data_IF_328175532258
#
_entry.id   IF_328175532258
#
_cell.length_a   1.000
_cell.length_b   1.000
_cell.length_c   1.000
_cell.angle_alpha   90.00
_cell.angle_beta   90.00
_cell.angle_gamma   90.00
#
_symmetry.space_group_name_H-M   'P 1'
#
loop_
_entity.id
_entity.type
_entity.pdbx_description
1 polymer ?
#
# COMPACT_ATOMS: atom_id res chain seq x y z
N UNK A 1 -9.65 4.09 -18.87
CA UNK A 1 -10.61 3.08 -19.29
C UNK A 1 -11.82 3.17 -18.34
N UNK A 2 -12.10 4.27 -18.73
CA UNK A 2 -13.60 4.45 -17.83
C UNK A 2 -14.90 5.22 -18.24
N UNK A 3 -14.99 5.61 -19.41
CA UNK A 3 -15.69 5.46 -20.48
C UNK A 3 -16.59 5.04 -21.05
N UNK A 4 -18.09 4.89 -21.22
CA UNK A 4 -19.19 3.79 -21.29
C UNK A 4 -18.84 2.83 -22.81
N UNK A 5 -18.36 3.74 -23.96
CA UNK A 5 -17.72 2.93 -24.70
C UNK A 5 -16.51 1.77 -24.58
N UNK A 6 -15.94 1.82 -23.61
CA UNK A 6 -14.79 1.37 -23.05
C UNK A 6 -14.88 0.17 -22.46
N UNK A 7 -16.12 0.55 -21.83
CA UNK A 7 -16.96 -0.47 -20.93
C UNK A 7 -17.69 -1.44 -21.53
N UNK A 8 -18.46 -1.26 -22.30
CA UNK A 8 -18.86 -1.84 -22.87
C UNK A 8 -18.20 -3.11 -24.15
N UNK A 9 -16.99 -2.28 -24.53
CA UNK A 9 -16.10 -3.28 -25.34
C UNK A 9 -15.57 -4.63 -24.31
N UNK A 10 -15.13 -4.06 -23.00
CA UNK A 10 -14.84 -4.80 -22.28
C UNK A 10 -16.21 -5.94 -21.88
N UNK A 11 -17.27 -5.43 -21.55
CA UNK A 11 -18.47 -6.53 -21.53
C UNK A 11 -19.08 -7.33 -22.37
N UNK A 12 -18.33 -6.80 -23.88
CA UNK A 12 -18.97 -7.66 -24.69
C UNK A 12 -17.48 -9.19 -25.30
N UNK A 13 -16.00 -8.35 -25.05
CA UNK A 13 -15.12 -8.55 -24.81
C UNK A 13 -14.81 -10.28 -23.58
N UNK A 14 -16.62 -10.15 -22.47
CA UNK A 14 -16.47 -11.13 -21.32
C UNK A 14 -16.10 -10.70 -19.92
N UNK A 15 -15.87 -9.41 -19.76
CA UNK A 15 -15.91 -8.92 -18.50
C UNK A 15 -17.14 -9.05 -17.70
N UNK A 16 -17.34 -9.62 -16.41
CA UNK A 16 -18.41 -10.21 -15.91
C UNK A 16 -18.50 -8.79 -14.46
N UNK A 17 -17.38 -8.51 -14.39
CA UNK A 17 -17.41 -8.23 -13.33
C UNK A 17 -16.24 -6.46 -13.30
N UNK A 18 -16.65 -5.25 -12.58
CA UNK A 18 -16.17 -4.53 -12.45
C UNK A 18 -15.43 -4.25 -11.15
N UNK A 19 -13.94 -3.60 -10.70
CA UNK A 19 -14.10 -3.29 -9.46
C UNK A 19 -13.63 -2.01 -9.17
N UNK A 20 -13.89 -1.33 -8.44
CA UNK A 20 -13.77 0.22 -8.12
C UNK A 20 -12.53 0.28 -7.03
N UNK A 21 -11.92 0.28 -6.80
CA UNK A 21 -10.18 0.29 -5.81
C UNK A 21 -9.93 1.75 -5.02
N UNK A 22 -10.73 1.78 -3.83
CA UNK A 22 -11.11 3.18 -2.83
C UNK A 22 -9.67 2.99 -2.82
N UNK A 23 -8.38 2.27 -2.97
CA UNK A 23 -6.86 2.76 -2.79
C UNK A 23 -6.64 4.46 -3.44
N UNK A 24 -7.34 4.16 -4.40
CA UNK A 24 -7.20 5.36 -5.31
C UNK A 24 -8.04 5.96 -5.78
N UNK A 25 -8.04 7.41 -6.44
CA UNK A 25 -9.24 8.20 -6.56
C UNK A 25 -9.80 8.87 -5.35
N UNK A 26 -11.45 9.80 -5.72
CA UNK A 26 -12.33 10.48 -5.20
C UNK A 26 -13.60 9.69 -5.12
N UNK A 27 -14.24 9.96 -4.30
CA UNK A 27 -15.49 9.53 -4.07
C UNK A 27 -16.62 9.92 -5.62
N UNK A 28 -16.32 11.01 -6.37
CA UNK A 28 -16.93 11.92 -7.41
C UNK A 28 -16.21 10.92 -8.52
N UNK A 29 -14.88 10.64 -8.49
CA UNK A 29 -14.43 9.31 -9.95
C UNK A 29 -15.05 8.16 -9.80
N UNK A 30 -14.89 7.30 -8.67
CA UNK A 30 -15.93 6.68 -8.45
C UNK A 30 -17.74 6.56 -9.06
N UNK A 31 -18.14 7.44 -8.48
CA UNK A 31 -19.65 7.63 -8.89
C UNK A 31 -19.33 7.82 -10.82
N UNK A 32 -18.85 8.90 -10.99
CA UNK A 32 -18.57 8.35 -12.40
C UNK A 32 -18.15 7.09 -13.00
N UNK A 33 -17.26 6.63 -12.94
CA UNK A 33 -17.23 5.21 -13.21
C UNK A 33 -18.43 4.41 -13.01
N UNK A 34 -19.24 4.41 -11.82
CA UNK A 34 -20.24 3.48 -11.27
C UNK A 34 -21.33 3.92 -12.33
N UNK A 35 -21.73 4.97 -12.63
CA UNK A 35 -22.55 5.40 -13.46
C UNK A 35 -22.51 4.57 -14.91
N UNK A 36 -20.81 5.19 -15.21
CA UNK A 36 -20.91 4.50 -17.09
C UNK A 36 -20.73 3.08 -16.87
N UNK A 37 -20.78 2.46 -15.99
CA UNK A 37 -20.64 1.08 -15.23
C UNK A 37 -22.55 0.35 -16.19
N UNK A 38 -23.41 1.72 -15.20
CA UNK A 38 -24.45 1.13 -15.06
C UNK A 38 -24.99 2.08 -16.63
N UNK A 39 -24.74 2.57 -17.21
CA UNK A 39 -25.00 2.82 -18.98
C UNK A 39 -24.73 1.59 -19.81
N UNK A 40 -23.74 1.06 -19.65
CA UNK A 40 -23.05 0.43 -20.40
C UNK A 40 -24.43 -1.01 -20.06
N UNK A 41 -24.16 -1.06 -18.97
CA UNK A 41 -25.60 -2.45 -18.76
C UNK A 41 -26.81 -2.19 -19.27
N UNK A 42 -26.81 -1.10 -19.48
CA UNK A 42 -28.47 -0.75 -20.10
C UNK A 42 -28.48 -0.99 -21.56
N UNK A 43 -27.16 -0.32 -21.98
CA UNK A 43 -27.45 -0.38 -23.86
C UNK A 43 -27.10 -1.94 -24.15
N UNK A 44 -26.43 -2.58 -23.44
CA UNK A 44 -25.95 -3.87 -23.75
C UNK A 44 -27.20 -4.72 -23.25
N UNK A 45 -28.10 -4.23 -22.38
CA UNK A 45 -29.23 -5.32 -21.84
C UNK A 45 -28.54 -6.32 -21.10
N UNK A 46 -27.48 -6.38 -20.18
CA UNK A 46 -26.22 -7.21 -19.72
C UNK A 46 -26.02 -6.69 -18.26
N UNK A 47 -26.36 -7.72 -17.01
CA UNK A 47 -26.03 -7.91 -15.85
C UNK A 47 -24.24 -7.53 -15.38
N UNK A 48 -23.62 -7.41 -14.77
CA UNK A 48 -22.33 -7.40 -14.25
C UNK A 48 -22.13 -7.12 -12.66
N UNK A 49 -21.24 -7.65 -12.20
CA UNK A 49 -21.05 -7.55 -10.87
C UNK A 49 -20.14 -6.39 -10.93
N UNK A 50 -20.24 -5.35 -9.78
CA UNK A 50 -19.71 -4.70 -9.40
C UNK A 50 -18.76 -4.42 -7.96
N UNK A 51 -17.32 -4.28 -7.66
CA UNK A 51 -16.68 -4.94 -6.40
C UNK A 51 -16.43 -3.31 -5.97
N UNK A 52 -16.96 -3.22 -4.82
CA UNK A 52 -16.32 -2.31 -4.39
C UNK A 52 -15.11 -2.43 -3.30
N UNK A 53 -13.77 -2.18 -3.61
CA UNK A 53 -12.47 -2.63 -3.11
C UNK A 53 -11.75 -1.54 -1.62
N UNK A 54 -12.58 -2.03 -0.89
CA UNK A 54 -12.10 -0.75 0.20
C UNK A 54 -10.65 -1.15 0.66
N UNK A 55 -9.83 0.38 0.94
CA UNK A 55 -8.36 0.17 1.46
C UNK A 55 -7.34 -0.45 2.45
N UNK A 56 -8.46 -1.19 3.41
CA UNK A 56 -7.84 -1.47 4.92
C UNK A 56 -6.40 -0.85 5.18
N UNK A 57 -6.32 -1.16 6.56
CA UNK A 57 -5.09 -0.60 6.67
C UNK A 57 -3.93 -1.05 5.96
N UNK A 58 -3.17 -0.54 6.10
CA UNK A 58 -1.80 -0.19 4.83
C UNK A 58 -0.74 -0.28 5.16
N UNK A 59 0.35 -0.62 6.08
CA UNK A 59 1.29 0.02 6.41
C UNK A 59 2.09 0.62 5.61
N UNK A 60 3.26 1.46 5.44
CA UNK A 60 3.73 2.58 4.42
C UNK A 60 5.14 3.45 5.03
N UNK A 61 5.69 3.19 4.53
CA UNK A 61 7.31 4.66 5.14
C UNK A 61 6.45 5.75 4.88
N UNK A 62 6.89 6.59 5.76
CA UNK A 62 6.81 7.88 5.59
C UNK A 62 7.23 8.46 4.20
N UNK A 63 7.41 10.19 4.29
CA UNK A 63 8.57 10.66 3.09
C UNK A 63 9.71 10.52 3.22
N UNK A 64 10.08 10.71 2.15
CA UNK A 64 11.80 10.34 1.87
C UNK A 64 12.14 12.06 0.85
N UNK A 65 13.31 12.33 1.42
CA UNK A 65 14.20 13.92 1.09
C UNK A 65 14.23 13.10 -0.31
N UNK A 66 14.55 11.90 -0.49
CA UNK A 66 14.87 11.30 -2.42
C UNK A 66 14.79 9.84 -2.31
N UNK A 67 14.14 9.31 -3.45
CA UNK A 67 14.37 7.72 -3.29
C UNK A 67 16.01 7.04 -2.85
N UNK A 68 15.51 6.01 -1.87
CA UNK A 68 16.84 5.28 -1.38
C UNK A 68 17.13 3.78 -2.62
N UNK A 69 18.29 3.97 -3.49
CA UNK A 69 19.20 3.12 -4.30
C UNK A 69 19.53 2.18 -2.98
N UNK A 70 18.89 1.16 -2.68
CA UNK A 70 19.19 0.36 -1.14
C UNK A 70 19.90 -1.04 -1.83
N UNK A 71 21.11 -1.13 -1.76
CA UNK A 71 21.81 -2.36 -1.91
C UNK A 71 21.87 -3.70 -0.80
N UNK A 72 22.57 -4.42 -1.29
CA UNK A 72 22.71 -5.46 -0.01
C UNK A 72 23.55 -5.24 1.12
N UNK A 73 23.42 -5.88 2.34
CA UNK A 73 24.34 -4.97 3.76
C UNK A 73 24.14 -3.27 3.74
N UNK A 74 23.42 -3.46 2.74
CA UNK A 74 23.02 -1.35 3.35
C UNK A 74 21.94 -1.80 4.70
N UNK A 75 22.16 -0.81 5.83
CA UNK A 75 21.01 -1.23 6.83
C UNK A 75 19.84 -0.02 6.60
N UNK A 76 18.51 -0.55 6.76
CA UNK A 76 17.66 0.92 6.89
C UNK A 76 17.37 0.56 8.52
N UNK A 77 16.88 1.93 8.87
CA UNK A 77 16.60 2.04 10.95
C UNK A 77 15.17 2.97 10.77
N UNK A 78 14.53 2.32 11.06
CA UNK A 78 12.91 2.69 11.90
C UNK A 78 13.06 3.01 12.69
N UNK A 79 12.67 4.83 12.44
CA UNK A 79 12.08 5.06 13.92
C UNK A 79 10.57 4.80 14.02
N UNK A 80 9.97 5.97 15.55
CA UNK A 80 8.53 5.59 15.96
C UNK A 80 8.10 7.27 15.60
N UNK A 81 9.04 7.90 15.43
CA UNK A 81 8.57 9.44 15.57
C UNK A 81 8.56 9.54 14.17
N UNK A 82 7.59 10.36 13.65
CA UNK A 82 7.76 11.23 11.92
C UNK A 82 8.58 11.41 11.72
N UNK A 83 8.79 11.08 10.61
CA UNK A 83 9.79 12.27 9.62
C UNK A 83 10.35 12.04 8.66
N UNK A 84 10.84 12.90 7.76
CA UNK A 84 11.34 12.51 6.09
C UNK A 84 12.34 12.33 6.36
N UNK A 85 12.19 10.51 5.74
CA UNK A 85 13.47 9.71 5.61
C UNK A 85 14.81 10.25 4.92
N UNK A 86 15.87 9.97 5.22
CA UNK A 86 17.20 10.31 4.93
C UNK A 86 18.36 9.42 5.49
N UNK A 87 19.15 9.53 4.26
CA UNK A 87 20.05 8.93 4.29
C UNK A 87 21.52 9.41 5.70
N UNK A 88 21.23 8.55 6.47
CA UNK A 88 22.15 8.90 7.70
C UNK A 88 23.67 9.14 7.43
N UNK A 89 23.81 8.04 7.55
CA UNK A 89 25.44 7.33 6.64
C UNK A 89 25.83 6.49 5.27
N UNK A 90 27.04 6.27 5.06
CA UNK A 90 27.13 5.68 4.02
C UNK A 90 26.44 4.69 4.76
N UNK A 91 25.83 3.68 3.68
CA UNK A 91 24.97 2.34 3.60
C UNK A 91 24.46 2.07 4.96
N UNK A 92 23.37 3.43 5.47
CA UNK A 92 22.27 3.64 6.45
C UNK A 92 21.44 4.87 6.35
N UNK A 93 20.30 4.50 6.30
CA UNK A 93 19.23 5.26 5.49
C UNK A 93 18.02 4.91 6.86
N UNK A 94 17.38 5.97 7.10
CA UNK A 94 16.43 6.48 7.87
C UNK A 94 15.35 6.61 7.48
N UNK A 95 14.27 5.80 8.17
CA UNK A 95 12.88 5.82 7.77
C UNK A 95 12.32 5.97 8.88
N UNK A 96 10.66 6.52 8.71
CA UNK A 96 9.45 6.25 9.44
C UNK A 96 8.36 5.50 9.17
N UNK A 97 7.42 5.12 9.97
CA UNK A 97 6.29 4.35 9.21
C UNK A 97 5.03 4.84 9.98
N UNK A 98 4.20 4.69 9.32
CA UNK A 98 2.71 4.94 9.72
C UNK A 98 1.71 4.48 10.94
N UNK A 99 2.58 3.02 11.41
CA UNK A 99 1.94 2.35 12.52
C UNK A 99 3.31 2.23 13.20
N UNK A 100 3.65 2.87 14.09
CA UNK A 100 5.16 3.22 14.44
C UNK A 100 4.95 2.23 15.57
N UNK A 101 4.10 1.65 16.42
CA UNK A 101 3.45 0.69 17.24
C UNK A 101 3.77 -0.92 17.00
N UNK A 102 3.91 -1.42 15.66
CA UNK A 102 4.53 -2.26 15.23
C UNK A 102 5.84 -2.44 15.48
N UNK A 103 6.66 -1.53 15.30
CA UNK A 103 8.14 -2.00 15.88
C UNK A 103 8.82 -2.34 17.24
N UNK A 104 7.36 -2.21 17.91
CA UNK A 104 7.57 -3.19 19.64
C UNK A 104 7.44 -4.47 19.45
N UNK A 105 6.43 -5.03 18.43
CA UNK A 105 6.66 -6.56 18.34
C UNK A 105 7.03 -7.14 17.46
N UNK A 106 8.45 -6.39 16.75
CA UNK A 106 9.19 -7.33 16.06
C UNK A 106 9.97 -8.03 17.06
N UNK A 107 10.82 -8.46 16.30
CA UNK A 107 11.94 -9.42 17.10
C UNK A 107 12.90 -9.51 16.00
N UNK A 108 14.47 -9.59 16.44
CA UNK A 108 15.22 -10.03 15.94
C UNK A 108 15.57 -11.41 14.65
N UNK A 109 16.08 -11.57 13.79
CA UNK A 109 15.83 -12.19 12.63
C UNK A 109 14.20 -12.61 12.10
N UNK A 110 13.13 -11.77 12.38
CA UNK A 110 11.87 -11.13 11.74
C UNK A 110 12.42 -10.67 10.15
N UNK A 111 11.25 -11.03 9.01
CA UNK A 111 11.74 -9.95 7.77
C UNK A 111 10.97 -9.10 7.64
N UNK A 112 11.43 -7.88 6.90
CA UNK A 112 10.50 -7.01 6.56
C UNK A 112 10.66 -6.83 4.96
N UNK A 113 9.50 -6.76 4.62
CA UNK A 113 9.26 -6.64 2.91
C UNK A 113 8.99 -5.29 2.88
N UNK A 114 9.20 -4.46 1.86
CA UNK A 114 9.50 -2.83 1.59
C UNK A 114 8.79 -3.14 -0.27
N UNK A 115 8.31 -1.90 -0.22
CA UNK A 115 7.49 -1.90 -1.55
C UNK A 115 7.19 -3.32 -2.48
N UNK A 116 5.81 -3.75 -1.68
CA UNK A 116 5.42 -4.81 -2.32
C UNK A 116 6.35 -5.90 -2.53
N UNK A 117 7.00 -6.53 -1.47
CA UNK A 117 7.86 -7.37 -1.46
C UNK A 117 9.11 -7.63 -2.16
N UNK A 118 9.08 -6.52 -3.39
CA UNK A 118 10.63 -5.93 -4.01
C UNK A 118 12.22 -6.19 -3.43
N UNK A 119 11.56 -5.41 -1.97
CA UNK A 119 12.74 -5.43 -1.25
C UNK A 119 12.84 -6.23 -0.01
N UNK A 120 13.60 -7.00 0.48
CA UNK A 120 14.27 -7.49 1.58
C UNK A 120 15.07 -6.99 2.66
N UNK A 121 14.46 -7.25 3.66
CA UNK A 121 15.31 -6.44 4.95
C UNK A 121 14.80 -7.97 6.03
N UNK A 122 16.04 -7.66 6.93
CA UNK A 122 16.05 -8.67 8.07
C UNK A 122 16.54 -8.12 9.26
N UNK A 123 15.66 -8.42 10.22
CA UNK A 123 16.01 -7.25 11.73
C UNK A 123 17.18 -8.12 12.12
N UNK A 124 18.17 -6.88 12.57
CA UNK A 124 19.27 -7.35 12.89
C UNK A 124 19.26 -6.75 14.47
N UNK A 125 18.54 -5.19 14.54
CA UNK A 125 18.70 -4.89 16.12
C UNK A 125 17.62 -3.98 17.10
N UNK A 126 17.16 -4.49 18.01
CA UNK A 126 16.29 -3.86 18.38
C UNK A 126 16.50 -2.89 19.40
N UNK A 127 16.04 -1.38 19.52
CA UNK A 127 16.21 -0.66 20.93
C UNK A 127 14.87 0.32 20.69
N UNK A 128 15.65 1.63 21.03
CA UNK A 128 15.06 2.64 20.26
C UNK A 128 14.75 2.90 19.05
N UNK A 129 15.72 1.99 18.42
CA UNK A 129 15.22 2.03 16.76
C UNK A 129 15.42 1.04 16.53
N UNK A 130 14.58 -0.20 14.88
CA UNK A 130 14.57 -1.18 14.91
C UNK A 130 15.46 -0.91 13.61
N UNK A 131 16.46 -1.56 13.29
CA UNK A 131 17.38 -1.64 12.33
C UNK A 131 17.64 -3.16 11.58
N UNK A 132 17.23 -3.50 10.17
CA UNK A 132 17.42 -4.12 9.36
C UNK A 132 18.63 -4.04 8.43
N UNK A 133 18.80 -5.03 8.12
CA UNK A 133 19.93 -5.36 7.14
C UNK A 133 19.23 -5.82 5.28
N UNK A 134 19.33 -4.88 4.58
CA UNK A 134 18.86 -5.35 3.57
C UNK A 134 19.45 -6.39 2.53
N UNK A 135 19.11 -7.02 1.77
CA UNK A 135 19.49 -8.42 1.18
C UNK A 135 19.60 -8.45 0.33
N UNK A 136 18.73 -7.79 -0.89
CA UNK A 136 18.58 -8.13 -1.98
C UNK A 136 18.83 -6.41 -2.58
N UNK A 137 18.78 -5.74 -4.03
CA UNK A 137 19.00 -4.72 -4.25
C UNK A 137 17.49 -3.82 -4.43
N UNK A 138 17.35 -3.05 -4.45
CA UNK A 138 15.61 -2.06 -5.10
C UNK A 138 15.81 -0.69 -4.90
N UNK A 139 15.20 0.10 -5.22
CA UNK A 139 14.74 1.31 -4.98
C UNK A 139 13.54 1.79 -4.32
N UNK A 140 13.45 2.46 -3.05
CA UNK A 140 12.86 2.54 -1.84
C UNK A 140 12.33 4.34 -1.74
N UNK A 141 11.29 4.11 -2.52
CA UNK A 141 10.28 5.90 -2.64
C UNK A 141 9.12 6.01 -1.24
N UNK A 142 9.24 7.28 -1.01
CA UNK A 142 8.18 7.69 -0.57
C UNK A 142 7.02 6.65 -0.32
N UNK A 143 6.26 6.59 0.89
CA UNK A 143 4.71 6.11 0.61
C UNK A 143 4.63 4.71 0.72
N UNK A 144 5.89 4.04 0.32
CA UNK A 144 5.86 2.44 -0.02
C UNK A 144 5.31 1.46 0.49
N UNK A 145 4.80 0.61 0.38
CA UNK A 145 4.45 -0.42 1.23
C UNK A 145 5.08 -1.26 2.09
N UNK A 146 4.26 -1.74 3.16
CA UNK A 146 5.76 -2.30 4.38
C UNK A 146 5.24 -3.44 5.13
N UNK A 147 5.48 -4.61 4.60
CA UNK A 147 4.97 -5.99 5.39
C UNK A 147 5.45 -6.42 6.48
N UNK A 148 5.20 -6.99 7.32
CA UNK A 148 5.69 -7.48 8.61
C UNK A 148 5.19 -9.11 8.95
N UNK A 149 5.79 -9.87 7.82
CA UNK A 149 4.94 -11.46 7.68
C UNK A 149 4.93 -12.46 9.14
N UNK A 150 5.93 -12.12 9.62
CA UNK A 150 6.06 -12.85 11.10
C UNK A 150 5.46 -11.77 12.41
N UNK A 151 5.37 -10.51 12.37
CA UNK A 151 4.62 -9.99 13.63
C UNK A 151 3.63 -9.90 13.25
N UNK A 152 2.56 -9.97 14.90
CA UNK A 152 1.33 -9.85 14.98
C UNK A 152 1.19 -8.34 14.82
N UNK A 153 0.34 -8.12 13.91
CA UNK A 153 0.13 -6.72 13.89
C UNK A 153 -1.42 -6.66 14.34
N UNK A 154 -1.94 -5.86 15.12
CA UNK A 154 -2.94 -5.03 15.92
C UNK A 154 -3.19 -3.80 15.79
N UNK A 155 -3.89 -3.98 14.60
CA UNK A 155 -4.73 -2.59 13.91
C UNK A 155 -6.13 -2.97 13.82
N UNK A 156 -6.83 -1.68 13.99
CA UNK A 156 -8.43 -2.32 13.17
C UNK A 156 -7.97 -2.81 11.68
N UNK A 157 -9.17 -3.44 11.70
CA UNK A 157 -9.43 -3.60 10.33
C UNK A 157 -9.60 -2.70 9.13
N UNK A 158 -10.97 -2.04 10.34
CA UNK A 158 -11.77 -1.46 9.42
C UNK A 158 -10.86 -0.21 9.32
N UNK A 159 -10.74 0.75 8.92
CA UNK A 159 -9.97 2.82 9.12
C UNK A 159 -11.33 3.72 9.54
N UNK A 160 -11.14 4.56 9.57
CA UNK A 160 -12.16 5.48 9.61
C UNK A 160 -12.38 5.86 8.00
N UNK A 161 -11.67 5.74 7.18
CA UNK A 161 -11.88 5.97 5.64
C UNK A 161 -12.83 5.06 4.91
N UNK A 162 -12.32 3.83 5.16
CA UNK A 162 -13.07 2.73 5.43
C UNK A 162 -14.16 3.04 5.46
N UNK A 163 -14.70 3.03 6.78
CA UNK A 163 -16.20 3.38 7.39
C UNK A 163 -16.91 4.25 6.34
N UNK A 164 -16.05 5.11 6.17
CA UNK A 164 -16.79 6.49 4.87
C UNK A 164 -17.12 5.52 3.56
N UNK A 165 -15.64 5.00 3.46
CA UNK A 165 -16.27 4.08 1.86
C UNK A 165 -17.05 3.53 2.00
N UNK A 166 -17.48 2.36 3.14
CA UNK A 166 -18.70 1.41 2.82
C UNK A 166 -19.87 2.30 2.74
N UNK A 167 -19.99 3.62 3.81
CA UNK A 167 -21.10 4.34 3.89
C UNK A 167 -21.56 4.46 2.33
N UNK A 168 -20.74 5.23 1.43
CA UNK A 168 -20.63 5.44 0.20
C UNK A 168 -21.22 4.85 -0.59
N UNK A 169 -20.79 3.59 -0.91
CA UNK A 169 -21.29 1.98 -1.18
C UNK A 169 -22.72 1.47 -0.91
#
# INVERSE_FOLDING_TARGET
SHSVEMIEGLIKAGANMFRLNFSHGSHEYHLETLNNIRTAMKNLNKTVGILQDISGPKVRIGDLKEPFELYRDDVITFLKDEMVGYKRADKDYVVSINYPDILDKVKIDEYIYLYDGTIRAKVIEIGKEVKARIENHGILSSKKGVNFPNTVIDIDVITKKDEIDIAWG
#
